data_IF_724683220111
#
_entry.id   IF_724683220111
#
_cell.length_a   1.000
_cell.length_b   1.000
_cell.length_c   1.000
_cell.angle_alpha   90.00
_cell.angle_beta   90.00
_cell.angle_gamma   90.00
#
_symmetry.space_group_name_H-M   'P 1'
#
loop_
_entity.id
_entity.type
_entity.pdbx_description
1 polymer ?
#
# COMPACT_ATOMS: atom_id res chain seq x y z
N UNK A 1 -19.85 0.84 -17.62
CA UNK A 1 -18.53 1.43 -16.99
C UNK A 1 -18.08 0.47 -16.04
N UNK A 2 -17.62 -0.18 -16.05
CA UNK A 2 -17.21 -1.18 -14.70
C UNK A 2 -16.52 -0.42 -14.05
N UNK A 3 -16.99 -0.09 -12.31
CA UNK A 3 -16.41 0.60 -11.66
C UNK A 3 -15.17 -0.44 -11.36
N UNK A 4 -13.63 -0.07 -11.93
CA UNK A 4 -12.66 -0.78 -11.96
C UNK A 4 -11.84 0.38 -10.66
N UNK A 5 -11.77 0.05 -9.15
CA UNK A 5 -11.47 0.84 -8.42
C UNK A 5 -9.70 0.54 -8.06
N UNK A 6 -8.64 1.24 -8.49
CA UNK A 6 -7.70 1.32 -7.82
C UNK A 6 -7.22 0.29 -6.69
N UNK A 7 -8.44 0.18 -5.88
CA UNK A 7 -8.09 -1.04 -4.37
C UNK A 7 -7.83 -1.87 -4.99
N UNK A 8 -8.88 -2.07 -5.30
CA UNK A 8 -9.29 -4.01 -5.90
C UNK A 8 -7.70 -4.83 -6.52
N UNK A 9 -6.56 -3.78 -6.47
CA UNK A 9 -5.14 -4.42 -7.22
C UNK A 9 -4.89 -4.90 -5.62
N UNK A 10 -5.55 -4.47 -4.56
CA UNK A 10 -5.13 -4.94 -3.20
C UNK A 10 -5.25 -6.16 -2.64
N UNK A 11 -5.25 -7.52 -3.36
CA UNK A 11 -5.71 -8.68 -3.13
C UNK A 11 -4.98 -9.22 -1.99
N UNK A 12 -5.32 -9.74 -1.07
CA UNK A 12 -5.16 -10.31 0.26
C UNK A 12 -3.64 -11.59 -0.08
N UNK A 13 -2.98 -11.87 -1.44
CA UNK A 13 -2.10 -12.65 -1.46
C UNK A 13 -0.82 -11.20 -1.80
N UNK A 14 -1.18 -10.13 -2.25
CA UNK A 14 -0.59 -9.13 -2.53
C UNK A 14 0.03 -8.72 -0.90
N UNK A 15 -1.01 -8.65 -0.27
CA UNK A 15 -0.94 -8.21 1.56
C UNK A 15 -0.05 -9.00 1.81
N UNK A 16 -0.20 -10.45 1.98
CA UNK A 16 0.54 -11.40 2.49
C UNK A 16 1.94 -11.34 1.93
N UNK A 17 2.27 -11.23 0.71
CA UNK A 17 3.81 -10.79 0.57
C UNK A 17 4.17 -9.85 0.98
N UNK A 18 3.50 -8.51 1.31
CA UNK A 18 4.36 -7.06 1.70
C UNK A 18 4.56 -7.87 3.30
N UNK A 19 3.50 -8.02 3.87
CA UNK A 19 3.80 -8.24 5.26
C UNK A 19 5.17 -9.08 5.77
N UNK A 20 5.41 -10.55 4.84
CA UNK A 20 6.53 -10.98 4.89
C UNK A 20 8.20 -10.13 4.67
N UNK A 21 8.06 -9.11 3.68
CA UNK A 21 8.93 -8.22 3.57
C UNK A 21 9.34 -7.35 4.17
N UNK A 22 8.30 -6.78 4.73
CA UNK A 22 8.12 -5.43 5.56
C UNK A 22 9.05 -6.17 7.23
N UNK A 23 8.50 -7.84 7.73
CA UNK A 23 8.74 -7.97 8.55
C UNK A 23 9.88 -8.46 8.68
N UNK A 24 10.54 -8.71 7.67
CA UNK A 24 11.94 -8.83 7.10
C UNK A 24 12.60 -7.15 7.62
N UNK A 25 12.77 -6.65 6.63
CA UNK A 25 12.60 -4.78 6.83
C UNK A 25 13.40 -4.87 8.02
N UNK A 26 11.96 -4.63 8.89
CA UNK A 26 12.26 -4.50 10.20
C UNK A 26 12.72 -5.36 11.12
N UNK A 27 13.42 -6.48 10.87
CA UNK A 27 14.50 -7.23 11.59
C UNK A 27 16.00 -6.45 11.33
N UNK A 28 16.15 -6.54 10.06
CA UNK A 28 17.25 -6.22 9.13
C UNK A 28 17.73 -4.84 10.19
N UNK A 29 16.77 -3.89 10.36
CA UNK A 29 16.72 -2.44 10.89
C UNK A 29 16.49 -2.63 12.45
N UNK A 30 16.89 -3.40 12.99
CA UNK A 30 16.64 -3.65 14.64
C UNK A 30 15.34 -3.18 15.31
N UNK A 31 14.09 -3.54 14.51
CA UNK A 31 13.52 -1.81 14.80
C UNK A 31 12.66 -2.86 16.00
N UNK A 32 12.63 -2.76 17.05
CA UNK A 32 12.21 -3.24 18.84
C UNK A 32 10.56 -3.29 18.25
N UNK A 33 9.67 -4.05 18.84
CA UNK A 33 8.35 -4.02 18.83
C UNK A 33 7.40 -2.80 19.65
N UNK A 34 8.51 -1.97 20.44
CA UNK A 34 7.94 -0.77 21.00
C UNK A 34 8.10 0.16 19.83
N UNK A 35 8.79 0.01 18.78
CA UNK A 35 9.40 1.02 17.49
C UNK A 35 7.68 1.25 17.07
N UNK A 36 6.95 2.47 16.64
CA UNK A 36 5.81 2.25 16.30
C UNK A 36 6.31 2.88 14.75
N UNK A 37 5.56 1.72 13.47
CA UNK A 37 5.52 1.70 12.40
C UNK A 37 4.13 2.01 12.08
N UNK A 38 4.18 2.49 10.24
CA UNK A 38 2.82 2.20 10.27
C UNK A 38 2.58 2.30 8.29
N UNK A 39 1.89 1.21 7.79
CA UNK A 39 1.95 0.62 6.04
C UNK A 39 0.89 1.26 5.85
N UNK A 40 1.23 2.53 4.84
CA UNK A 40 0.23 3.28 3.69
C UNK A 40 0.95 2.78 2.32
N UNK A 41 -0.90 2.94 1.79
CA UNK A 41 -1.29 2.81 0.49
C UNK A 41 -1.14 4.24 0.06
N UNK A 42 -0.53 4.57 -1.45
CA UNK A 42 -0.87 5.72 -2.25
C UNK A 42 -1.72 5.02 -3.91
N UNK A 43 -2.59 5.15 -4.42
CA UNK A 43 -3.26 4.86 -4.92
C UNK A 43 -2.99 5.90 -6.25
N UNK A 44 -2.80 5.79 -7.29
CA UNK A 44 -2.85 6.83 -8.38
C UNK A 44 -3.22 6.10 -9.75
N UNK A 45 -4.70 7.21 -10.00
CA UNK A 45 -5.39 6.95 -10.84
C UNK A 45 -4.44 7.74 -12.19
N UNK A 46 -4.37 7.41 -13.29
CA UNK A 46 -3.52 8.59 -14.45
C UNK A 46 -4.98 8.75 -15.46
N UNK A 47 -5.54 10.37 -15.55
CA UNK A 47 -5.84 10.36 -16.56
C UNK A 47 -5.05 10.66 -18.19
N UNK A 48 -4.73 10.22 -18.91
CA UNK A 48 -3.98 10.32 -20.21
C UNK A 48 -4.07 11.48 -21.39
N UNK A 49 -5.43 11.27 -21.45
CA UNK A 49 -6.20 12.29 -21.95
C UNK A 49 -6.20 13.84 -22.03
N UNK A 50 -6.30 13.81 -20.31
CA UNK A 50 -6.91 15.15 -19.48
C UNK A 50 -5.27 15.70 -19.14
N UNK A 51 -4.50 14.47 -19.37
CA UNK A 51 -2.92 14.91 -18.36
C UNK A 51 -3.40 15.13 -17.12
N UNK A 52 -4.17 14.63 -16.29
CA UNK A 52 -4.40 15.05 -14.69
C UNK A 52 -4.10 13.34 -14.60
N UNK A 53 -3.80 13.53 -12.98
CA UNK A 53 -4.04 12.51 -12.36
C UNK A 53 -4.82 12.87 -11.08
N UNK A 54 -5.74 11.33 -10.20
CA UNK A 54 -6.01 11.89 -9.00
C UNK A 54 -5.15 10.69 -7.97
N UNK A 55 -4.72 11.63 -6.76
CA UNK A 55 -4.28 10.76 -6.10
C UNK A 55 -4.90 9.90 -4.59
N UNK A 56 -5.40 9.35 -4.77
CA UNK A 56 -5.70 8.45 -2.92
C UNK A 56 -4.53 7.99 -2.40
N UNK A 57 -4.47 8.90 -0.40
CA UNK A 57 -3.91 8.19 0.53
C UNK A 57 -4.63 7.18 1.24
N UNK A 58 -4.16 6.36 1.40
CA UNK A 58 -4.93 5.03 2.47
C UNK A 58 -3.80 4.76 3.36
N UNK A 59 -4.28 5.48 4.81
CA UNK A 59 -3.32 5.47 5.63
C UNK A 59 -3.96 4.04 6.55
N UNK A 60 -2.27 3.51 6.80
CA UNK A 60 -2.70 2.34 8.05
C UNK A 60 -3.65 0.61 7.75
N UNK A 61 -3.03 0.53 6.60
CA UNK A 61 -3.56 0.13 6.10
C UNK A 61 -2.76 -1.59 7.31
N UNK A 62 -3.79 -2.42 7.51
CA UNK A 62 -3.71 -3.55 8.28
C UNK A 62 -3.10 -4.92 6.99
N UNK A 63 -2.09 -4.94 7.40
CA UNK A 63 -1.73 -6.90 6.78
C UNK A 63 -1.96 -7.64 6.91
#
# INVERSE_FOLDING_TARGET
>A
LDSYRPEDNIHPWKLKRLSRAIQTYLIENNMSEDDKWQFDAITVFLDIKNKTAKIDHIKDIVL
#
